data_IF_977493467425
#
_entry.id   IF_977493467425
#
_cell.length_a   1.000
_cell.length_b   1.000
_cell.length_c   1.000
_cell.angle_alpha   90.00
_cell.angle_beta   90.00
_cell.angle_gamma   90.00
#
_symmetry.space_group_name_H-M   'P 1'
#
loop_
_entity.id
_entity.type
_entity.pdbx_description
1 polymer ?
#
# COMPACT_ATOMS: atom_id res chain seq x y z
N UNK A 1 -3.12 4.79 3.55
CA UNK A 1 -2.54 3.76 3.15
C UNK A 1 -0.96 4.27 3.12
N UNK A 2 -1.13 5.90 2.26
CA UNK A 2 0.15 6.71 1.66
C UNK A 2 0.99 7.78 2.49
N UNK A 3 -0.24 8.27 3.66
CA UNK A 3 0.26 9.21 4.54
C UNK A 3 0.98 8.03 5.27
N UNK A 4 2.82 8.84 5.62
CA UNK A 4 3.63 8.83 6.83
C UNK A 4 3.67 9.77 7.24
N UNK A 5 3.93 10.21 8.96
CA UNK A 5 4.16 10.96 9.86
C UNK A 5 5.21 12.15 9.34
N UNK A 6 6.17 11.41 8.67
CA UNK A 6 7.84 12.66 8.57
C UNK A 6 7.45 13.06 6.84
N UNK A 7 6.74 12.64 6.40
CA UNK A 7 6.24 13.05 4.48
C UNK A 7 5.42 13.80 4.44
N UNK A 8 5.12 14.78 3.75
CA UNK A 8 4.30 15.70 2.78
C UNK A 8 3.43 14.78 2.32
N UNK A 9 2.05 14.99 2.90
CA UNK A 9 0.60 14.80 2.31
C UNK A 9 1.11 14.34 0.31
N UNK A 10 0.79 12.64 -0.02
CA UNK A 10 0.67 12.43 -1.19
C UNK A 10 -0.29 12.09 -2.07
N UNK A 11 -1.14 12.01 -1.61
CA UNK A 11 -2.80 12.07 -2.33
C UNK A 11 -3.06 10.44 -3.64
N UNK A 12 -1.71 9.75 -2.95
CA UNK A 12 -1.96 8.64 -4.03
C UNK A 12 -2.77 7.77 -3.99
N UNK A 13 -3.51 6.96 -2.46
CA UNK A 13 -4.10 6.02 -2.33
C UNK A 13 -5.26 6.13 -2.43
N UNK A 14 -6.10 7.20 -2.49
CA UNK A 14 -7.21 8.07 -2.83
C UNK A 14 -8.23 7.31 -1.86
N UNK A 15 -8.26 6.83 -0.31
CA UNK A 15 -8.59 6.89 0.56
C UNK A 15 -9.35 7.31 1.48
N UNK A 16 -8.82 8.58 1.22
CA UNK A 16 -9.03 9.85 2.29
C UNK A 16 -10.21 10.54 1.46
N UNK A 17 -10.97 10.37 0.38
CA UNK A 17 -11.43 10.98 -0.56
C UNK A 17 -12.89 11.84 0.59
N UNK A 18 -13.21 12.89 0.03
CA UNK A 18 -14.23 13.47 0.84
C UNK A 18 -15.34 14.45 -0.24
N UNK A 19 -16.00 15.11 0.08
CA UNK A 19 -17.25 15.81 -0.76
C UNK A 19 -17.09 17.21 0.24
N UNK A 20 -16.73 18.28 -0.58
CA UNK A 20 -17.10 19.66 -0.44
C UNK A 20 -17.66 20.08 -0.73
N UNK A 21 -18.82 21.03 -0.81
CA UNK A 21 -19.59 21.76 -1.03
C UNK A 21 -18.91 22.81 -2.62
N UNK A 22 -19.94 22.79 -3.49
CA UNK A 22 -19.42 23.50 -4.66
C UNK A 22 -18.30 23.25 -4.81
N UNK A 23 -17.14 21.76 -4.69
CA UNK A 23 -16.39 21.72 -5.11
C UNK A 23 -16.84 20.31 -6.05
N UNK A 24 -16.05 19.90 -7.62
CA UNK A 24 -16.91 18.88 -8.53
C UNK A 24 -15.52 18.14 -7.85
N UNK A 25 -16.17 16.74 -7.89
CA UNK A 25 -15.43 15.42 -7.40
C UNK A 25 -15.16 15.11 -6.00
N UNK A 26 -14.01 14.17 -6.08
CA UNK A 26 -13.95 14.17 -4.61
C UNK A 26 -12.52 14.16 -4.29
N UNK A 27 -12.35 15.45 -4.18
CA UNK A 27 -10.81 15.41 -3.84
C UNK A 27 -10.37 15.01 -2.29
N UNK A 28 -8.96 14.38 -2.14
CA UNK A 28 -8.16 13.77 -1.11
C UNK A 28 -8.02 14.79 -0.37
N UNK A 29 -8.38 14.67 1.20
CA UNK A 29 -8.51 15.72 2.21
C UNK A 29 -6.97 15.72 2.84
N UNK A 30 -6.38 14.53 2.60
CA UNK A 30 -4.86 15.01 2.91
C UNK A 30 -4.04 16.09 1.81
N UNK A 31 -4.49 16.16 1.01
CA UNK A 31 -3.80 17.09 -0.24
C UNK A 31 -4.94 18.28 -0.23
N UNK A 32 -5.83 18.37 0.52
CA UNK A 32 -6.46 19.68 0.32
C UNK A 32 -6.65 20.74 1.36
N UNK A 33 -6.55 21.96 0.68
CA UNK A 33 -5.91 23.13 1.59
C UNK A 33 -7.39 23.43 2.23
N UNK A 34 -7.59 23.64 3.47
CA UNK A 34 -8.96 24.02 4.01
C UNK A 34 -8.84 25.34 4.16
N UNK A 35 -10.34 26.45 4.15
CA UNK A 35 -10.85 27.27 3.91
C UNK A 35 -12.06 27.61 4.77
N UNK A 36 -11.82 28.69 5.12
CA UNK A 36 -13.32 29.31 5.98
C UNK A 36 -14.68 29.30 5.09
N UNK A 37 -15.42 28.37 5.76
CA UNK A 37 -16.63 28.34 5.54
C UNK A 37 -16.62 27.14 4.91
N UNK A 38 -15.32 25.96 4.83
CA UNK A 38 -15.99 25.24 4.17
C UNK A 38 -16.29 24.03 4.46
N UNK A 39 -18.14 23.36 3.94
CA UNK A 39 -18.66 22.30 4.29
C UNK A 39 -18.05 21.16 3.73
N UNK A 40 -17.56 20.03 4.63
CA UNK A 40 -16.67 18.41 4.39
C UNK A 40 -18.08 17.91 4.70
N UNK A 41 -18.18 16.71 3.96
CA UNK A 41 -18.54 15.39 4.11
C UNK A 41 -17.78 14.00 3.80
N UNK A 42 -17.67 13.43 5.10
CA UNK A 42 -16.28 12.87 5.38
C UNK A 42 -17.36 11.21 4.79
N UNK A 43 -18.55 10.97 5.03
CA UNK A 43 -19.43 9.61 5.30
C UNK A 43 -20.62 9.79 4.52
N UNK A 44 -20.29 9.99 3.45
CA UNK A 44 -21.62 9.36 2.39
C UNK A 44 -21.28 8.07 1.80
N UNK A 45 -22.27 7.53 1.14
CA UNK A 45 -23.07 6.53 0.62
C UNK A 45 -21.86 6.08 -0.56
N UNK A 46 -21.42 7.43 -1.53
CA UNK A 46 -20.97 7.26 -2.93
C UNK A 46 -19.41 7.54 -2.11
N UNK A 47 -19.11 7.99 -0.95
CA UNK A 47 -17.66 8.45 -1.03
C UNK A 47 -16.98 6.47 -0.50
N UNK A 48 -18.44 6.02 0.87
CA UNK A 48 -18.26 4.67 1.41
C UNK A 48 -17.63 3.49 0.10
N UNK A 49 -18.60 3.94 -1.09
CA UNK A 49 -18.87 2.83 -2.62
C UNK A 49 -17.15 3.38 -3.26
N UNK A 50 -16.84 4.41 -3.14
CA UNK A 50 -15.51 4.66 -4.10
C UNK A 50 -14.37 4.49 -3.37
N UNK A 51 -14.56 4.13 -1.76
CA UNK A 51 -12.71 3.48 -1.04
C UNK A 51 -13.22 2.45 -0.74
N UNK A 52 -14.60 1.83 -1.22
CA UNK A 52 -14.71 0.29 -1.06
C UNK A 52 -13.79 -0.01 -2.79
N UNK A 53 -14.07 0.36 -3.82
CA UNK A 53 -13.93 0.25 -5.24
C UNK A 53 -12.12 0.54 -4.99
N UNK A 54 -11.75 1.60 -4.53
CA UNK A 54 -10.30 2.08 -4.66
C UNK A 54 -9.44 0.59 -3.72
N UNK A 55 -10.75 0.28 -2.92
CA UNK A 55 -9.47 -0.67 -1.86
C UNK A 55 -9.65 -2.24 -2.71
N UNK A 56 -10.45 -2.43 -2.79
CA UNK A 56 -10.75 -3.44 -4.06
C UNK A 56 -9.82 -3.62 -5.08
N UNK A 57 -9.48 -2.80 -5.87
CA UNK A 57 -8.51 -2.64 -6.99
C UNK A 57 -6.85 -2.88 -6.63
N UNK A 58 -7.28 -2.33 -5.22
CA UNK A 58 -5.15 -2.81 -4.60
C UNK A 58 -5.33 -4.50 -4.42
N UNK A 59 -6.21 -4.97 -3.54
CA UNK A 59 -6.35 -5.99 -3.43
C UNK A 59 -6.14 -6.93 -4.52
N UNK A 60 -7.03 -6.16 -5.73
CA UNK A 60 -7.03 -7.40 -6.79
C UNK A 60 -5.88 -7.86 -7.59
N UNK A 61 -4.50 -7.12 -7.31
CA UNK A 61 -3.09 -7.76 -7.39
C UNK A 61 -2.50 -8.19 -6.68
N UNK A 62 -2.92 -7.93 -4.98
CA UNK A 62 -2.40 -8.16 -3.75
C UNK A 62 -2.31 -9.80 -3.79
N UNK A 63 -1.53 -10.24 -3.05
CA UNK A 63 -2.23 -11.67 -2.09
C UNK A 63 -2.81 -11.48 -0.98
N UNK A 64 -4.12 -11.53 -1.42
CA UNK A 64 -5.03 -11.16 -0.07
C UNK A 64 -5.97 -11.94 0.40
N UNK A 65 -6.43 -13.23 -0.63
CA UNK A 65 -7.30 -14.17 -0.46
C UNK A 65 -8.03 -14.96 1.19
N UNK A 66 -7.09 -13.97 2.58
CA UNK A 66 -7.46 -13.98 3.99
C UNK A 66 -8.39 -12.95 4.02
N UNK A 67 -8.41 -12.08 3.00
CA UNK A 67 -9.74 -11.32 3.74
C UNK A 67 -11.15 -11.39 3.57
N UNK A 68 -11.09 -12.44 2.42
CA UNK A 68 -12.01 -12.89 2.02
C UNK A 68 -12.81 -14.17 2.50
N UNK A 69 -11.84 -14.81 3.44
CA UNK A 69 -11.51 -16.69 3.65
C UNK A 69 -12.69 -16.14 5.25
N UNK A 70 -14.08 -17.22 5.16
CA UNK A 70 -14.87 -17.43 6.01
C UNK A 70 -14.00 -18.12 7.32
N UNK A 71 -13.13 -18.59 6.80
CA UNK A 71 -12.33 -19.37 8.45
C UNK A 71 -11.33 -17.87 8.66
N UNK A 72 -11.25 -17.00 8.36
CA UNK A 72 -10.78 -16.37 8.99
C UNK A 72 -10.44 -15.52 10.52
N UNK A 73 -11.25 -15.98 10.92
CA UNK A 73 -11.53 -15.58 12.53
C UNK A 73 -10.93 -16.58 13.30
N UNK A 74 -10.91 -18.08 12.74
CA UNK A 74 -10.47 -19.51 13.61
C UNK A 74 -9.04 -19.48 13.14
N UNK A 75 -8.54 -18.80 11.66
CA UNK A 75 -6.76 -18.51 11.54
C UNK A 75 -6.31 -17.45 12.55
N UNK A 76 -6.97 -16.77 13.28
CA UNK A 76 -6.01 -15.33 13.29
C UNK A 76 -6.38 -15.70 15.61
N UNK A 77 -6.62 -17.27 15.65
CA UNK A 77 -6.66 -17.22 16.68
C UNK A 77 -5.58 -18.56 16.94
N UNK A 78 -5.04 -18.96 15.84
CA UNK A 78 -3.93 -19.86 15.92
C UNK A 78 -2.97 -19.01 15.40
N UNK A 79 -1.58 -19.06 16.54
CA UNK A 79 -0.44 -17.69 16.51
C UNK A 79 0.47 -18.78 15.32
N UNK A 80 0.51 -18.13 13.90
CA UNK A 80 0.95 -18.66 12.83
C UNK A 80 2.63 -18.37 13.54
N UNK A 81 3.40 -19.39 12.96
CA UNK A 81 4.59 -19.61 12.87
C UNK A 81 5.36 -18.49 12.36
N UNK A 82 6.54 -17.61 12.54
CA UNK A 82 7.11 -16.46 12.19
C UNK A 82 7.13 -16.32 10.73
N UNK A 83 6.71 -15.87 10.39
CA UNK A 83 6.61 -15.72 8.76
C UNK A 83 7.78 -16.01 8.58
N UNK A 84 8.45 -16.87 7.64
CA UNK A 84 9.83 -16.70 6.59
C UNK A 84 9.98 -15.69 5.70
N UNK A 85 10.75 -15.03 5.63
CA UNK A 85 11.24 -13.99 4.34
C UNK A 85 10.86 -15.16 2.97
N UNK A 86 9.94 -14.32 2.41
CA UNK A 86 9.86 -14.75 0.75
C UNK A 86 8.54 -16.27 1.06
N UNK A 87 8.19 -16.24 1.79
CA UNK A 87 7.07 -17.01 1.78
C UNK A 87 5.44 -16.45 2.13
N UNK A 88 5.40 -15.45 1.46
CA UNK A 88 4.45 -14.20 1.75
C UNK A 88 3.11 -14.55 0.18
N UNK A 89 2.62 -15.79 0.77
CA UNK A 89 1.56 -16.40 -0.45
C UNK A 89 0.23 -16.37 0.41
N UNK A 90 0.44 -15.58 1.59
CA UNK A 90 -1.37 -15.35 2.15
C UNK A 90 -0.86 -14.27 3.04
N UNK A 91 -1.68 -13.90 4.25
CA UNK A 91 -2.04 -12.83 5.14
C UNK A 91 -1.25 -13.73 6.36
N UNK A 92 -1.57 -14.83 6.35
CA UNK A 92 -1.51 -15.74 7.38
C UNK A 92 0.44 -15.78 7.70
N UNK A 93 0.47 -15.93 6.33
CA UNK A 93 2.05 -15.76 6.72
C UNK A 93 3.04 -14.97 6.65
N UNK A 94 2.25 -13.44 6.12
CA UNK A 94 3.27 -12.05 5.88
C UNK A 94 3.80 -11.93 7.25
N UNK A 95 4.92 -11.05 6.79
CA UNK A 95 5.19 -10.23 7.95
C UNK A 95 5.09 -8.86 8.46
N UNK A 96 3.89 -8.61 7.62
CA UNK A 96 3.02 -7.22 8.02
C UNK A 96 2.06 -7.59 9.11
N UNK A 97 1.35 -9.00 9.04
CA UNK A 97 0.13 -9.34 9.60
C UNK A 97 -0.52 -8.34 10.43
N UNK A 98 0.46 -8.17 11.68
CA UNK A 98 0.08 -7.25 12.95
C UNK A 98 -0.69 -5.87 12.42
N UNK A 99 0.47 -5.44 11.81
CA UNK A 99 0.48 -4.05 11.40
C UNK A 99 -0.08 -3.24 10.16
N UNK A 100 -0.54 -4.46 9.63
CA UNK A 100 -1.28 -4.30 8.16
C UNK A 100 -2.09 -3.09 8.23
N UNK A 101 -2.11 -2.02 6.82
CA UNK A 101 -2.77 -0.91 7.08
C UNK A 101 -4.01 -1.22 6.08
N UNK A 102 -3.72 -2.41 5.10
CA UNK A 102 -4.78 -2.70 4.43
C UNK A 102 -5.79 -3.42 5.27
N UNK A 103 -5.31 -4.35 5.85
CA UNK A 103 -6.44 -4.91 6.83
C UNK A 103 -6.98 -4.15 7.98
N UNK A 104 -6.66 -3.25 8.38
CA UNK A 104 -7.37 -2.12 9.22
C UNK A 104 -8.29 -0.99 8.57
N UNK A 105 -7.75 -0.82 7.01
CA UNK A 105 -8.78 -0.05 6.09
C UNK A 105 -9.54 -0.98 5.26
N UNK A 106 -9.70 -2.52 5.52
CA UNK A 106 -10.81 -3.26 4.99
C UNK A 106 -11.82 -3.46 6.12
N UNK A 107 -11.39 -3.64 7.44
CA UNK A 107 -12.19 -4.06 8.38
C UNK A 107 -12.92 -2.29 8.72
N UNK A 108 -12.23 -1.43 8.24
CA UNK A 108 -13.08 -0.59 8.57
C UNK A 108 -14.06 -0.03 7.65
N UNK A 109 -13.84 0.08 6.42
CA UNK A 109 -14.78 -0.66 5.48
C UNK A 109 -15.75 -1.71 4.94
N UNK A 110 -15.72 -2.39 5.86
CA UNK A 110 -16.86 -3.79 6.28
C UNK A 110 -16.19 -4.00 4.61
N UNK A 111 -15.18 -4.39 4.39
CA UNK A 111 -15.04 -4.87 2.91
C UNK A 111 -14.98 -6.48 3.45
N UNK A 112 -16.00 -7.56 3.28
CA UNK A 112 -16.37 -8.80 3.05
C UNK A 112 -15.81 -9.50 2.21
N UNK A 113 -16.45 -8.76 0.80
CA UNK A 113 -16.30 -9.93 -0.47
C UNK A 113 -15.53 -8.59 -1.41
N UNK A 114 -15.35 -9.63 -2.60
CA UNK A 114 -14.36 -8.61 -3.60
C UNK A 114 -15.67 -8.77 -4.69
N UNK A 115 -15.61 -7.48 -5.28
CA UNK A 115 -16.65 -7.68 -6.45
C UNK A 115 -15.83 -7.40 -7.70
N UNK A 116 -14.64 -7.29 -7.89
CA UNK A 116 -13.54 -7.08 -8.90
C UNK A 116 -12.86 -8.60 -8.88
N UNK A 117 -12.38 -8.81 -9.95
CA UNK A 117 -12.10 -10.05 -10.28
C UNK A 117 -10.17 -10.12 -9.72
N UNK A 118 -10.18 -10.91 -8.63
CA UNK A 118 -8.84 -11.21 -8.64
C UNK A 118 -7.71 -11.41 -10.18
N UNK A 119 -6.51 -10.81 -9.82
CA UNK A 119 -5.72 -10.44 -11.01
C UNK A 119 -4.25 -11.02 -10.60
N UNK A 120 -4.07 -11.20 -9.26
CA UNK A 120 -2.67 -11.33 -8.66
C UNK A 120 -2.12 -12.47 -9.82
N UNK A 121 -0.57 -12.01 -9.68
CA UNK A 121 0.30 -12.30 -10.94
C UNK A 121 1.44 -12.53 -10.07
N UNK A 122 2.30 -14.00 -9.36
CA UNK A 122 3.17 -14.21 -8.30
C UNK A 122 4.40 -13.76 -9.06
N UNK A 123 5.38 -12.82 -8.20
CA UNK A 123 6.42 -12.41 -9.18
C UNK A 123 7.47 -13.28 -8.17
N UNK A 124 8.57 -13.24 -8.77
CA UNK A 124 10.17 -13.85 -8.18
C UNK A 124 10.63 -12.75 -7.10
N UNK A 125 10.57 -13.05 -5.77
CA UNK A 125 11.28 -12.32 -4.75
C UNK A 125 12.75 -11.86 -5.19
N UNK A 126 12.82 -10.99 -4.95
CA UNK A 126 14.48 -10.75 -5.33
C UNK A 126 15.30 -10.77 -4.13
N UNK A 127 16.29 -11.49 -4.32
CA UNK A 127 17.02 -11.87 -3.27
C UNK A 127 18.83 -11.41 -4.05
N UNK A 128 18.89 -10.05 -4.42
CA UNK A 128 20.45 -9.97 -4.96
C UNK A 128 21.16 -8.93 -4.39
N UNK A 129 20.25 -8.37 -3.52
CA UNK A 129 21.09 -7.82 -2.59
C UNK A 129 21.46 -8.39 -1.04
N UNK A 130 22.61 -7.90 -0.66
CA UNK A 130 22.85 -8.36 0.83
C UNK A 130 22.42 -8.51 2.10
N UNK A 131 21.58 -7.14 2.09
CA UNK A 131 20.65 -6.83 3.49
C UNK A 131 19.66 -6.98 3.35
N UNK A 132 18.91 -6.96 2.00
CA UNK A 132 17.33 -6.38 1.71
C UNK A 132 16.74 -7.67 0.85
N UNK A 133 15.83 -8.07 0.97
CA UNK A 133 14.53 -9.06 0.00
C UNK A 133 13.63 -8.35 -0.02
N UNK A 134 13.47 -8.13 -1.42
CA UNK A 134 12.13 -7.22 -1.96
C UNK A 134 11.09 -8.57 -2.45
N UNK A 135 10.36 -8.43 -1.95
CA UNK A 135 9.21 -9.25 -2.49
C UNK A 135 7.88 -7.84 -2.79
N UNK A 136 7.62 -7.82 -4.03
CA UNK A 136 6.47 -7.05 -4.65
C UNK A 136 5.35 -7.65 -4.73
N UNK A 137 5.14 -8.98 -4.52
CA UNK A 137 4.26 -9.39 -4.45
C UNK A 137 3.31 -8.88 -2.60
N UNK A 138 3.65 -8.12 -2.06
CA UNK A 138 3.26 -7.23 -1.21
C UNK A 138 3.25 -6.27 -1.07
N UNK A 139 3.57 -5.59 -1.83
CA UNK A 139 3.57 -4.19 -2.42
C UNK A 139 2.07 -3.67 -3.27
N UNK A 140 1.74 -2.53 -2.53
CA UNK A 140 0.53 -1.67 -3.25
C UNK A 140 0.71 -0.58 -3.36
N UNK A 141 2.04 -0.52 -3.71
CA UNK A 141 2.53 1.65 -4.29
C UNK A 141 2.14 2.54 -3.47
N UNK A 142 1.72 2.15 -2.41
CA UNK A 142 1.37 2.96 -1.42
C UNK A 142 2.70 4.69 -1.35
N UNK A 143 3.84 3.98 -2.18
CA UNK A 143 4.61 5.19 -2.35
C UNK A 143 5.86 5.89 -1.22
N UNK A 144 5.63 5.13 0.05
CA UNK A 144 6.21 5.12 1.25
C UNK A 144 7.29 5.10 1.29
N UNK A 145 8.13 4.35 0.67
CA UNK A 145 9.36 3.98 0.60
C UNK A 145 10.63 4.42 0.10
N UNK A 146 10.07 4.86 -1.55
CA UNK A 146 10.92 5.78 -2.23
C UNK A 146 10.54 6.94 -1.58
N UNK A 147 9.38 8.02 -1.26
CA UNK A 147 9.49 8.62 -0.50
C UNK A 147 10.67 9.16 0.40
N UNK A 148 10.61 8.07 1.52
CA UNK A 148 11.48 8.17 2.39
C UNK A 148 12.77 7.82 2.16
N UNK A 149 13.27 7.30 1.12
CA UNK A 149 14.35 7.20 0.45
C UNK A 149 15.24 8.61 0.57
N UNK A 150 13.94 9.39 -0.80
CA UNK A 150 14.42 10.33 -0.76
C UNK A 150 14.61 11.63 -0.33
N UNK A 151 13.93 11.44 0.84
CA UNK A 151 13.98 12.28 1.67
C UNK A 151 15.07 12.54 2.99
N UNK A 152 15.32 10.85 3.07
CA UNK A 152 16.71 10.67 3.73
C UNK A 152 18.09 11.21 3.52
N UNK A 153 17.86 11.33 1.58
CA UNK A 153 19.35 11.53 0.60
C UNK A 153 19.36 12.86 0.44
N UNK A 154 18.18 13.33 1.01
CA UNK A 154 18.15 15.03 0.20
C UNK A 154 18.02 14.52 -0.70
N UNK A 155 16.56 14.41 -1.41
CA UNK A 155 16.38 14.12 -2.88
C UNK A 155 16.84 13.10 -3.73
N UNK A 156 18.50 12.23 -3.42
CA UNK A 156 18.33 11.29 -3.96
C UNK A 156 18.24 10.04 -3.25
N UNK A 157 17.19 9.47 -4.07
CA UNK A 157 16.53 8.32 -4.02
C UNK A 157 17.49 7.02 -4.66
N UNK A 158 17.62 6.00 -4.42
CA UNK A 158 18.05 5.00 -4.76
C UNK A 158 17.10 3.89 -5.62
N UNK A 159 15.77 4.39 -5.18
CA UNK A 159 14.61 3.90 -5.34
C UNK A 159 13.36 4.40 -5.69
N UNK A 160 12.23 4.04 -6.96
CA UNK A 160 11.48 5.20 -7.80
C UNK A 160 10.40 4.18 -7.97
N UNK A 161 9.30 5.13 -8.26
CA UNK A 161 8.12 4.17 -9.33
C UNK A 161 8.73 3.48 -10.66
N UNK A 162 9.05 2.33 -10.85
CA UNK A 162 9.28 2.22 -12.26
C UNK A 162 8.01 1.82 -13.17
N UNK A 163 7.72 1.68 -14.48
CA UNK A 163 6.57 1.20 -15.38
C UNK A 163 5.83 1.92 -14.97
N UNK A 164 4.03 1.65 -15.28
CA UNK A 164 3.00 2.01 -15.45
C UNK A 164 1.85 1.15 -15.80
N UNK A 165 0.56 1.42 -14.74
CA UNK A 165 -0.30 0.29 -14.90
C UNK A 165 0.09 -1.07 -14.28
N UNK A 166 -0.23 -2.03 -14.83
CA UNK A 166 0.11 -3.30 -14.00
C UNK A 166 1.16 -3.91 -13.70
N UNK A 167 2.07 -3.27 -14.51
CA UNK A 167 3.75 -3.43 -14.34
C UNK A 167 4.34 -1.91 -13.82
N UNK A 168 3.34 -1.54 -12.86
CA UNK A 168 4.32 -0.63 -12.01
C UNK A 168 4.55 -1.62 -11.03
N UNK A 169 6.36 -0.95 -10.30
CA UNK A 169 6.28 -1.58 -9.27
C UNK A 169 8.05 -0.23 -8.75
N UNK A 170 8.15 -0.70 -7.62
CA UNK A 170 8.92 0.14 -7.15
C UNK A 170 10.45 -0.35 -7.41
N UNK A 171 11.58 0.43 -8.10
CA UNK A 171 12.99 -0.58 -8.40
C UNK A 171 13.70 0.89 -8.64
N UNK A 172 15.09 0.18 -8.43
CA UNK A 172 16.32 0.98 -8.70
C UNK A 172 16.02 1.36 -10.22
N UNK A 173 16.76 2.09 -10.43
CA UNK A 173 17.21 2.75 -12.12
C UNK A 173 17.50 0.93 -12.97
N UNK A 174 17.04 0.78 -13.76
CA UNK A 174 17.24 -0.06 -14.76
C UNK A 174 16.85 -1.41 -14.34
N UNK A 175 16.36 -1.77 -12.90
CA UNK A 175 16.54 -2.97 -12.55
C UNK A 175 17.34 -3.25 -11.92
N UNK A 176 18.47 -2.81 -11.47
CA UNK A 176 19.64 -3.35 -11.24
C UNK A 176 19.72 -3.59 -9.66
N UNK A 177 20.37 -4.61 -8.84
CA UNK A 177 20.65 -4.83 -7.62
C UNK A 177 21.25 -3.18 -7.14
N UNK A 178 20.34 -3.21 -5.57
CA UNK A 178 20.21 -1.39 -4.78
C UNK A 178 21.60 -1.29 -4.46
N UNK A 179 22.36 -2.34 -4.20
CA UNK A 179 24.16 -2.23 -4.18
C UNK A 179 24.72 -1.19 -4.95
N UNK A 180 24.55 -1.32 -6.20
CA UNK A 180 24.85 -0.84 -7.78
C UNK A 180 24.29 0.45 -8.17
N UNK A 181 23.10 1.54 -6.86
CA UNK A 181 22.53 2.59 -7.24
C UNK A 181 22.82 3.15 -6.07
N UNK A 182 24.04 2.98 -5.27
CA UNK A 182 24.25 3.95 -4.52
C UNK A 182 23.26 3.62 -3.22
N UNK A 183 22.59 2.52 -2.59
CA UNK A 183 22.21 2.62 -1.48
C UNK A 183 22.71 2.17 0.07
N UNK A 184 22.41 3.12 0.56
CA UNK A 184 23.38 2.83 1.96
C UNK A 184 22.98 2.01 2.85
N UNK A 185 21.90 0.88 2.56
CA UNK A 185 21.19 0.21 3.48
C UNK A 185 20.82 0.62 4.49
N UNK A 186 20.67 1.98 4.39
CA UNK A 186 20.16 2.75 6.09
C UNK A 186 18.66 2.16 6.73
N UNK A 187 17.66 1.35 6.41
CA UNK A 187 17.04 0.50 6.96
C UNK A 187 15.67 1.24 6.48
N UNK A 188 15.51 2.76 6.50
CA UNK A 188 14.50 3.75 6.11
C UNK A 188 13.45 3.57 5.04
N UNK A 189 13.21 2.47 4.59
CA UNK A 189 12.16 2.12 3.25
C UNK A 189 11.68 1.09 3.82
N UNK A 190 12.10 0.00 5.10
CA UNK A 190 11.36 -1.15 5.51
C UNK A 190 10.17 -0.82 6.57
#
# INVERSE_FOLDING_TARGET
LCAHKDLNPYGACRLCVVEIDKVRGTPTACTTPVADGMVVRTNTEGLQRQRKYTLELMMSGHTSACFYCDAREECEQVKPEPAKAGVSTRCGTCSNRSECSIRHTAAKLHTREMGLKQIYDPKKIERDDPFIDRDHNLCVLCGICFRVCEKVHNGKGAIAIANRGKNAKISSAFDKAWSFEECQFCGACI
#
